data_IF_292788497987
#
_entry.id   IF_292788497987
#
_cell.length_a   1.000
_cell.length_b   1.000
_cell.length_c   1.000
_cell.angle_alpha   90.00
_cell.angle_beta   90.00
_cell.angle_gamma   90.00
#
_symmetry.space_group_name_H-M   'P 1'
#
loop_
_entity.id
_entity.type
_entity.pdbx_description
1 polymer ?
#
# COMPACT_ATOMS: atom_id res chain seq x y z
N UNK A 1 33.55 -16.67 6.23
CA UNK A 1 32.17 -17.09 5.74
C UNK A 1 32.49 -16.42 4.09
N UNK A 2 33.11 -15.79 3.48
CA UNK A 2 33.19 -15.24 1.95
C UNK A 2 31.61 -14.24 1.92
N UNK A 3 31.51 -13.49 0.61
CA UNK A 3 30.37 -13.06 0.18
C UNK A 3 29.35 -13.95 -0.27
N UNK A 4 28.12 -13.79 0.00
CA UNK A 4 26.82 -14.42 -0.78
C UNK A 4 26.25 -13.64 -0.72
N UNK A 5 25.09 -14.44 -2.03
CA UNK A 5 24.18 -13.54 -2.38
C UNK A 5 22.57 -14.39 -2.64
N UNK A 6 21.78 -13.46 -2.45
CA UNK A 6 20.56 -14.33 -3.05
C UNK A 6 19.41 -13.34 -3.67
N UNK A 7 18.70 -13.75 -5.42
CA UNK A 7 17.98 -13.17 -5.86
C UNK A 7 16.50 -14.45 -6.05
N UNK A 8 15.23 -13.78 -6.51
CA UNK A 8 14.37 -13.89 -7.05
C UNK A 8 13.69 -12.82 -7.88
N UNK A 9 13.53 -13.53 -8.83
CA UNK A 9 12.57 -13.10 -9.93
C UNK A 9 11.29 -12.87 -10.24
N UNK A 10 10.94 -13.73 -9.46
CA UNK A 10 9.01 -13.79 -9.29
C UNK A 10 8.69 -14.50 -8.12
N UNK A 11 7.47 -13.90 -7.77
CA UNK A 11 6.71 -14.48 -6.40
C UNK A 11 6.75 -16.05 -6.51
N UNK A 12 6.76 -16.12 -7.55
CA UNK A 12 6.80 -18.53 -7.64
C UNK A 12 7.68 -18.85 -6.96
N UNK A 13 8.90 -17.98 -7.15
CA UNK A 13 10.28 -18.84 -6.64
C UNK A 13 9.92 -18.77 -4.82
N UNK A 14 9.14 -17.64 -4.32
CA UNK A 14 9.13 -17.81 -3.13
C UNK A 14 9.07 -18.73 -2.27
N UNK A 15 8.41 -19.89 -2.61
CA UNK A 15 7.99 -20.99 -1.64
C UNK A 15 9.04 -22.13 -2.20
N UNK A 16 9.69 -22.57 -3.73
CA UNK A 16 10.71 -23.58 -3.36
C UNK A 16 12.18 -23.21 -3.12
N UNK A 17 12.45 -21.82 -2.92
CA UNK A 17 13.63 -21.17 -3.15
C UNK A 17 14.15 -20.25 -1.68
N UNK A 18 12.67 -19.70 -0.99
CA UNK A 18 13.31 -18.79 0.23
C UNK A 18 12.55 -19.00 1.21
N UNK A 19 11.30 -19.43 1.51
CA UNK A 19 10.35 -19.99 2.50
C UNK A 19 11.24 -21.15 3.40
N UNK A 20 11.66 -21.76 2.89
CA UNK A 20 12.70 -22.93 3.40
C UNK A 20 13.91 -22.98 4.56
N UNK A 21 14.55 -21.57 4.21
CA UNK A 21 15.71 -21.00 4.64
C UNK A 21 15.73 -20.45 6.23
N UNK A 22 16.44 -20.83 6.62
CA UNK A 22 16.58 -20.90 8.41
C UNK A 22 17.02 -19.73 8.63
N UNK A 23 16.88 -19.05 9.98
CA UNK A 23 17.54 -17.93 10.55
C UNK A 23 19.31 -18.73 10.86
N UNK A 24 19.92 -17.90 11.12
CA UNK A 24 21.18 -18.32 11.26
C UNK A 24 21.91 -16.87 12.53
N UNK A 25 22.49 -17.14 13.56
CA UNK A 25 23.48 -17.06 14.56
C UNK A 25 24.92 -17.22 14.36
N UNK A 26 26.03 -16.04 15.06
CA UNK A 26 27.05 -16.18 15.18
C UNK A 26 27.15 -16.86 17.07
N UNK A 27 28.56 -17.75 16.72
CA UNK A 27 27.93 -18.85 18.29
C UNK A 27 28.33 -17.73 19.53
N UNK A 28 28.81 -16.30 19.45
CA UNK A 28 29.51 -16.21 20.52
C UNK A 28 28.32 -14.98 20.77
N UNK A 29 27.36 -14.76 20.16
CA UNK A 29 25.76 -14.21 20.25
C UNK A 29 24.95 -15.14 20.89
N UNK A 30 25.02 -16.50 20.69
CA UNK A 30 24.29 -17.49 20.65
C UNK A 30 24.78 -17.94 22.16
N UNK A 31 26.14 -17.55 23.08
CA UNK A 31 26.30 -17.75 24.25
C UNK A 31 25.88 -16.53 25.40
N UNK A 32 25.96 -15.06 24.42
CA UNK A 32 25.65 -14.34 24.71
C UNK A 32 24.05 -13.98 25.29
N UNK A 33 23.61 -14.83 24.45
CA UNK A 33 22.05 -14.84 24.62
C UNK A 33 21.42 -16.14 25.56
N UNK A 34 21.81 -16.89 25.72
CA UNK A 34 22.04 -17.79 26.97
C UNK A 34 22.48 -17.57 27.94
N UNK A 35 23.31 -17.02 27.98
CA UNK A 35 23.75 -16.17 29.29
C UNK A 35 22.76 -15.17 30.01
N UNK A 36 21.66 -14.54 29.19
CA UNK A 36 20.61 -13.74 28.74
C UNK A 36 19.39 -14.32 29.39
N UNK A 37 19.45 -15.92 29.28
CA UNK A 37 18.25 -16.55 29.20
C UNK A 37 16.90 -16.12 27.95
N UNK A 38 17.49 -15.25 26.86
CA UNK A 38 16.86 -14.41 25.84
C UNK A 38 16.88 -15.48 24.58
N UNK A 39 17.28 -16.68 24.72
CA UNK A 39 16.77 -17.67 23.65
C UNK A 39 15.39 -18.46 24.07
N UNK A 40 14.35 -17.98 23.05
CA UNK A 40 12.77 -18.62 23.71
C UNK A 40 12.23 -19.69 23.10
N UNK A 41 12.91 -19.87 21.52
CA UNK A 41 12.45 -20.81 20.76
C UNK A 41 13.60 -20.56 19.47
N UNK A 42 15.03 -20.36 19.38
CA UNK A 42 16.12 -20.77 18.52
C UNK A 42 16.34 -22.50 19.25
N UNK A 43 16.87 -23.02 18.47
CA UNK A 43 17.47 -24.42 18.90
C UNK A 43 18.40 -24.85 17.92
N UNK A 44 19.39 -25.79 17.79
CA UNK A 44 20.36 -26.07 17.12
C UNK A 44 19.59 -26.94 15.41
N UNK A 45 18.54 -27.53 16.17
CA UNK A 45 17.77 -27.59 14.98
C UNK A 45 17.32 -26.77 13.79
N UNK A 46 17.17 -25.72 14.58
CA UNK A 46 16.02 -24.74 13.28
C UNK A 46 17.14 -23.27 13.23
N UNK A 47 17.95 -23.59 13.32
CA UNK A 47 19.15 -22.00 12.92
C UNK A 47 20.26 -22.65 13.04
N UNK A 48 20.75 -21.56 11.65
CA UNK A 48 22.49 -22.28 10.94
C UNK A 48 23.48 -21.73 12.39
N UNK A 49 24.36 -21.76 12.94
CA UNK A 49 25.40 -21.38 13.57
C UNK A 49 26.95 -21.25 12.57
N UNK A 50 27.10 -19.92 13.05
CA UNK A 50 28.12 -19.75 12.31
C UNK A 50 29.69 -19.35 14.03
N UNK A 51 30.53 -20.42 13.62
CA UNK A 51 31.97 -20.77 14.20
C UNK A 51 32.51 -19.77 13.94
N UNK A 52 32.61 -18.57 14.54
CA UNK A 52 33.52 -16.91 13.75
C UNK A 52 34.74 -16.88 15.08
N UNK A 53 34.94 -17.91 15.74
CA UNK A 53 36.08 -18.05 16.74
C UNK A 53 36.68 -19.26 17.09
N UNK A 54 37.96 -19.86 17.54
CA UNK A 54 38.49 -21.27 18.14
C UNK A 54 37.18 -21.27 19.26
N UNK A 55 36.84 -22.14 19.28
CA UNK A 55 35.71 -22.87 20.66
C UNK A 55 36.77 -23.64 21.89
N UNK A 56 36.79 -22.55 22.83
CA UNK A 56 37.41 -23.82 24.31
C UNK A 56 36.36 -24.80 24.67
N UNK A 57 37.45 -25.86 25.27
CA UNK A 57 36.40 -27.33 25.94
C UNK A 57 35.34 -26.55 26.96
N UNK A 58 35.79 -25.48 27.11
CA UNK A 58 34.27 -24.59 28.02
C UNK A 58 33.14 -24.34 27.56
N UNK A 59 33.36 -23.62 26.47
CA UNK A 59 32.26 -23.20 25.53
C UNK A 59 31.52 -24.50 24.99
N UNK A 60 32.38 -25.37 24.66
CA UNK A 60 31.56 -26.93 24.12
C UNK A 60 30.58 -27.25 24.32
N UNK A 61 31.46 -27.44 26.23
CA UNK A 61 30.81 -28.31 26.78
C UNK A 61 29.22 -27.26 27.83
N UNK A 62 29.36 -26.20 27.83
CA UNK A 62 27.96 -25.10 28.02
C UNK A 62 27.33 -25.65 26.94
N UNK A 63 27.80 -25.80 25.48
CA UNK A 63 26.61 -25.72 24.62
C UNK A 63 25.81 -27.31 24.38
N UNK A 64 26.60 -28.07 24.50
CA UNK A 64 26.26 -29.33 24.45
C UNK A 64 25.28 -29.49 25.97
N UNK A 65 25.18 -28.82 27.13
CA UNK A 65 24.26 -28.87 28.01
C UNK A 65 23.15 -28.49 27.49
N UNK A 66 23.36 -27.07 27.02
CA UNK A 66 22.78 -26.02 27.07
C UNK A 66 21.46 -26.68 25.36
N UNK A 67 21.96 -27.03 24.84
CA UNK A 67 21.23 -27.92 23.64
C UNK A 67 20.89 -29.45 23.53
N UNK A 68 20.97 -30.08 25.24
CA UNK A 68 21.07 -31.48 24.88
C UNK A 68 22.09 -32.66 23.86
N UNK A 69 22.97 -32.27 23.60
CA UNK A 69 23.67 -32.95 22.94
C UNK A 69 25.20 -33.20 23.38
N UNK A 70 25.18 -34.64 23.29
CA UNK A 70 26.74 -35.09 23.30
C UNK A 70 27.42 -35.19 22.34
N UNK A 71 27.44 -34.83 21.44
CA UNK A 71 28.70 -34.45 20.74
C UNK A 71 28.30 -32.91 19.67
N UNK A 72 28.86 -32.24 19.66
CA UNK A 72 29.33 -31.11 18.84
C UNK A 72 30.43 -30.90 18.27
N UNK A 73 30.91 -30.15 17.18
CA UNK A 73 31.75 -30.15 16.00
C UNK A 73 31.16 -29.11 14.87
N UNK A 74 32.56 -28.69 14.43
CA UNK A 74 32.41 -27.56 13.28
C UNK A 74 33.21 -27.97 12.28
N UNK A 75 32.23 -27.84 11.43
CA UNK A 75 32.40 -28.71 10.01
C UNK A 75 33.60 -27.50 9.49
N UNK A 76 34.00 -27.98 8.25
CA UNK A 76 35.35 -27.20 7.37
C UNK A 76 34.77 -25.98 6.99
N UNK A 77 33.63 -25.59 6.52
CA UNK A 77 33.38 -24.72 6.20
C UNK A 77 32.73 -23.49 7.28
N UNK A 78 33.04 -23.55 9.08
CA UNK A 78 32.82 -23.43 9.40
C UNK A 78 31.58 -22.93 10.34
N UNK A 79 30.33 -23.88 10.23
CA UNK A 79 29.14 -23.86 10.72
C UNK A 79 29.48 -25.02 11.54
N UNK A 80 28.88 -24.71 12.54
CA UNK A 80 28.64 -26.19 13.50
C UNK A 80 27.71 -27.03 12.75
N UNK A 81 28.04 -28.77 13.02
CA UNK A 81 27.75 -29.74 12.79
C UNK A 81 26.49 -30.09 13.12
N UNK A 82 25.40 -29.45 13.31
CA UNK A 82 24.06 -29.76 13.90
C UNK A 82 22.99 -30.01 12.72
N UNK A 83 23.17 -29.34 11.68
CA UNK A 83 22.43 -29.29 10.57
C UNK A 83 22.48 -29.70 9.13
N UNK A 84 22.24 -30.15 7.95
CA UNK A 84 22.25 -29.87 6.63
C UNK A 84 21.71 -28.54 6.21
N UNK A 85 22.37 -27.69 5.29
CA UNK A 85 22.34 -26.63 4.35
C UNK A 85 20.97 -27.14 3.66
N UNK A 86 20.20 -26.38 3.33
CA UNK A 86 19.04 -26.72 2.39
C UNK A 86 19.94 -26.13 0.69
N UNK A 87 20.90 -24.80 0.87
CA UNK A 87 21.38 -24.50 0.01
C UNK A 87 22.69 -23.75 -0.03
N UNK A 88 23.41 -24.17 -0.48
CA UNK A 88 25.19 -23.32 -0.29
C UNK A 88 24.90 -21.56 0.58
N UNK A 89 24.15 -21.07 0.26
CA UNK A 89 23.66 -19.68 0.36
C UNK A 89 23.09 -19.67 1.14
N UNK A 90 22.22 -20.41 2.04
CA UNK A 90 21.12 -20.40 2.71
C UNK A 90 20.87 -19.23 3.77
N UNK A 91 21.98 -18.41 4.13
CA UNK A 91 21.63 -17.29 5.63
C UNK A 91 21.62 -16.46 4.46
N UNK A 92 21.95 -15.93 2.69
CA UNK A 92 21.64 -14.81 2.04
C UNK A 92 20.55 -14.82 1.77
N UNK A 93 19.83 -16.39 1.58
CA UNK A 93 18.35 -16.54 1.21
C UNK A 93 17.46 -16.64 2.25
N UNK A 94 17.81 -16.39 3.74
CA UNK A 94 17.49 -15.85 4.69
C UNK A 94 17.28 -14.66 4.96
N UNK A 95 17.95 -13.58 4.61
CA UNK A 95 18.29 -12.45 4.41
C UNK A 95 17.22 -12.05 3.40
N UNK A 96 17.66 -12.15 2.43
CA UNK A 96 16.10 -11.99 1.51
C UNK A 96 14.53 -12.37 1.69
N UNK A 97 14.13 -13.70 2.92
CA UNK A 97 13.48 -13.77 3.72
C UNK A 97 12.96 -12.39 4.30
N UNK A 98 13.72 -12.01 5.07
CA UNK A 98 13.60 -10.70 6.10
C UNK A 98 13.65 -9.78 5.05
N UNK A 99 14.16 -9.27 4.56
CA UNK A 99 13.69 -7.95 3.61
C UNK A 99 12.60 -8.17 2.83
N UNK A 100 11.66 -9.20 2.62
CA UNK A 100 10.80 -9.15 1.73
C UNK A 100 9.30 -8.87 3.16
N UNK A 101 9.72 -10.14 4.03
CA UNK A 101 8.70 -9.28 5.46
C UNK A 101 9.13 -7.61 6.04
N UNK A 102 10.32 -7.43 6.00
CA UNK A 102 10.19 -6.00 6.53
C UNK A 102 9.69 -5.13 5.46
N UNK A 103 9.69 -5.30 4.36
CA UNK A 103 9.12 -4.43 3.19
C UNK A 103 7.04 -4.61 3.16
N UNK A 104 7.45 -5.71 3.41
CA UNK A 104 5.44 -5.95 3.92
C UNK A 104 4.84 -4.95 4.65
N UNK A 105 5.89 -4.47 5.55
CA UNK A 105 5.02 -3.43 6.71
C UNK A 105 4.52 -2.14 6.24
N UNK A 106 5.44 -1.89 4.93
CA UNK A 106 5.04 -0.28 3.70
C UNK A 106 3.51 -0.61 3.69
N UNK A 107 3.01 -1.41 3.86
CA UNK A 107 1.29 -1.66 3.56
C UNK A 107 0.30 -1.59 2.38
N UNK A 108 2.26 -1.54 0.99
CA UNK A 108 1.26 -1.54 -0.08
C UNK A 108 2.14 -2.25 -0.83
N UNK A 109 1.81 -2.86 -2.19
CA UNK A 109 2.64 -3.33 -2.77
C UNK A 109 3.73 -2.64 -3.84
N UNK A 110 5.14 -2.89 -4.06
CA UNK A 110 6.08 -2.48 -4.26
C UNK A 110 6.40 -2.94 -5.93
N UNK A 111 6.36 -1.75 -6.86
CA UNK A 111 6.55 -2.39 -8.24
C UNK A 111 8.21 -1.88 -8.30
N UNK A 112 9.12 -3.09 -8.91
CA UNK A 112 10.31 -2.53 -9.42
C UNK A 112 11.73 -3.85 -8.94
N UNK A 113 12.83 -3.22 -8.36
CA UNK A 113 13.83 -3.53 -7.94
C UNK A 113 14.48 -3.40 -7.10
N UNK A 114 14.72 -4.49 -5.82
CA UNK A 114 15.09 -4.31 -4.68
C UNK A 114 16.29 -4.97 -4.49
N UNK A 115 17.48 -3.84 -3.99
CA UNK A 115 18.78 -4.39 -4.06
C UNK A 115 18.96 -3.95 -2.66
N UNK A 116 19.51 -5.00 -1.89
CA UNK A 116 20.11 -4.65 -0.54
C UNK A 116 20.98 -5.17 0.06
N UNK A 117 22.00 -4.32 0.42
CA UNK A 117 23.72 -4.69 0.64
C UNK A 117 23.80 -5.03 2.32
N UNK A 118 24.36 -6.35 3.08
CA UNK A 118 24.09 -6.50 4.39
C UNK A 118 22.59 -5.68 4.51
N UNK A 119 21.68 -6.57 4.44
CA UNK A 119 20.34 -5.96 5.17
C UNK A 119 20.07 -6.72 6.61
N UNK A 120 19.56 -5.65 7.63
CA UNK A 120 19.18 -6.18 8.88
C UNK A 120 17.74 -5.42 9.09
N UNK A 121 16.85 -6.36 10.32
CA UNK A 121 15.55 -5.80 10.31
C UNK A 121 15.72 -4.32 10.57
N UNK A 122 16.72 -3.87 11.58
CA UNK A 122 17.05 -2.64 12.22
C UNK A 122 16.71 -1.73 10.68
N UNK A 123 17.52 -1.65 9.85
CA UNK A 123 17.62 -1.09 8.45
C UNK A 123 16.27 -0.83 7.43
N UNK A 124 15.76 -2.28 7.45
CA UNK A 124 14.85 -2.83 6.47
C UNK A 124 13.69 -2.12 7.02
N UNK A 125 13.28 -1.63 8.44
CA UNK A 125 11.99 -1.33 8.74
C UNK A 125 12.21 0.12 8.64
N UNK A 126 13.37 0.95 9.51
CA UNK A 126 13.62 2.26 9.30
C UNK A 126 13.04 2.66 7.36
N UNK A 127 14.00 1.55 6.79
CA UNK A 127 13.41 2.17 5.11
C UNK A 127 12.41 2.03 4.74
N UNK A 128 11.54 0.81 5.24
CA UNK A 128 9.88 0.81 5.14
C UNK A 128 9.13 1.56 5.97
N UNK A 129 9.35 2.36 7.14
CA UNK A 129 8.76 3.79 7.64
C UNK A 129 9.17 4.79 6.85
N UNK A 130 10.69 5.13 6.03
CA UNK A 130 10.72 5.83 5.37
C UNK A 130 9.78 6.13 4.21
N UNK A 131 9.74 4.74 3.41
CA UNK A 131 8.34 4.66 2.28
C UNK A 131 7.41 5.05 2.75
N UNK A 132 6.72 4.67 3.71
CA UNK A 132 5.18 4.86 3.96
C UNK A 132 5.22 6.79 4.33
N UNK A 133 6.39 7.30 4.63
CA UNK A 133 5.97 8.71 4.73
C UNK A 133 6.13 9.07 3.77
N UNK A 134 6.97 9.09 2.57
CA UNK A 134 6.98 9.16 0.96
C UNK A 134 5.24 8.88 0.81
N UNK A 135 4.91 7.95 0.93
CA UNK A 135 3.55 7.40 0.19
C UNK A 135 2.58 8.02 0.57
N UNK A 136 2.45 8.40 1.96
CA UNK A 136 1.59 9.43 2.81
C UNK A 136 1.62 11.02 2.08
N UNK A 137 2.89 11.52 1.66
CA UNK A 137 3.17 12.44 0.93
C UNK A 137 2.68 12.79 -0.52
N UNK A 138 2.95 11.79 -0.88
CA UNK A 138 2.58 12.00 -2.17
C UNK A 138 1.17 11.41 -2.37
N UNK A 139 0.36 10.56 -1.84
CA UNK A 139 -1.41 10.86 -1.55
C UNK A 139 -2.15 12.05 -1.48
N UNK A 140 -1.12 12.98 -0.25
CA UNK A 140 -2.05 13.95 -0.50
C UNK A 140 -1.59 15.34 -1.36
N UNK A 141 -0.56 14.77 -2.02
CA UNK A 141 0.02 15.43 -3.41
C UNK A 141 -1.48 15.67 -4.31
N UNK A 142 -1.20 14.46 -4.29
CA UNK A 142 -2.93 14.61 -5.12
C UNK A 142 -4.07 14.79 -5.29
N UNK A 143 -4.47 15.32 -3.88
CA UNK A 143 -5.59 16.19 -3.62
C UNK A 143 -5.90 18.13 -4.75
N UNK A 144 -6.50 17.58 -5.51
CA UNK A 144 -6.75 18.83 -6.48
C UNK A 144 -6.57 19.99 -5.66
N UNK A 145 -5.41 21.07 -6.00
CA UNK A 145 -5.62 22.29 -5.69
C UNK A 145 -6.13 23.11 -6.78
N UNK A 146 -7.02 23.58 -6.23
CA UNK A 146 -7.96 24.74 -6.77
C UNK A 146 -7.81 26.00 -6.77
N UNK A 147 -7.46 27.18 -7.45
CA UNK A 147 -7.58 28.00 -7.55
C UNK A 147 -9.12 29.06 -7.86
N UNK A 148 -9.61 29.19 -7.02
CA UNK A 148 -10.92 29.82 -6.59
C UNK A 148 -11.01 31.42 -7.22
N UNK A 149 -9.97 31.97 -7.26
CA UNK A 149 -9.71 33.40 -7.80
C UNK A 149 -9.61 32.92 -9.27
N UNK A 150 -9.25 32.02 -10.00
CA UNK A 150 -9.06 31.61 -10.87
C UNK A 150 -10.91 31.53 -11.88
N UNK A 151 -11.13 31.88 -13.32
CA UNK A 151 -12.17 31.83 -13.73
C UNK A 151 -12.63 29.96 -14.18
N UNK A 152 -13.02 29.69 -13.66
CA UNK A 152 -14.05 28.12 -14.25
C UNK A 152 -14.03 28.15 -15.43
N UNK A 153 -13.89 26.65 -16.06
CA UNK A 153 -13.75 26.58 -17.41
C UNK A 153 -15.63 26.75 -17.88
N UNK A 154 -16.20 25.68 -16.71
CA UNK A 154 -17.77 25.89 -17.14
C UNK A 154 -18.01 26.20 -15.92
N UNK A 155 -19.35 26.68 -15.73
CA UNK A 155 -20.19 27.69 -14.62
C UNK A 155 -21.59 26.69 -14.76
N UNK A 156 -22.45 26.86 -14.11
CA UNK A 156 -23.86 25.79 -13.91
C UNK A 156 -24.49 25.84 -14.79
N UNK A 157 -24.54 27.23 -16.15
CA UNK A 157 -25.40 27.42 -16.74
C UNK A 157 -24.73 26.23 -18.20
N UNK A 158 -23.18 26.27 -18.25
CA UNK A 158 -23.03 25.53 -19.39
C UNK A 158 -22.81 24.05 -19.10
N UNK A 159 -23.11 23.71 -17.51
CA UNK A 159 -23.33 22.04 -17.29
C UNK A 159 -24.37 21.62 -17.54
N UNK A 160 -25.54 22.48 -17.70
CA UNK A 160 -26.94 21.94 -17.90
C UNK A 160 -27.00 21.63 -19.17
N UNK A 161 -25.93 22.32 -20.21
CA UNK A 161 -26.14 22.26 -21.30
C UNK A 161 -25.44 20.94 -21.81
N UNK A 162 -25.01 20.45 -21.31
CA UNK A 162 -24.11 18.73 -21.21
C UNK A 162 -24.98 17.67 -20.66
N UNK A 163 -24.98 18.38 -18.93
CA UNK A 163 -25.78 16.78 -18.34
C UNK A 163 -27.65 17.33 -18.27
N UNK A 164 -28.14 16.35 -18.49
CA UNK A 164 -29.91 16.62 -18.23
C UNK A 164 -30.12 16.96 -16.87
N UNK A 165 -29.45 16.98 -16.20
CA UNK A 165 -29.99 17.27 -14.57
C UNK A 165 -30.36 18.90 -14.33
N UNK A 166 -31.31 18.77 -13.67
CA UNK A 166 -31.92 20.33 -12.83
C UNK A 166 -31.76 20.53 -11.54
N UNK A 167 -31.98 21.67 -10.73
CA UNK A 167 -31.85 21.81 -9.65
C UNK A 167 -33.57 20.75 -8.99
N UNK A 168 -33.95 19.91 -8.52
CA UNK A 168 -33.24 19.94 -7.06
C UNK A 168 -31.87 18.68 -7.67
N UNK A 169 -31.16 18.45 -8.71
CA UNK A 169 -31.03 16.96 -8.27
C UNK A 169 -30.09 17.18 -9.20
N UNK A 170 -29.20 18.41 -9.68
CA UNK A 170 -28.21 19.12 -10.24
C UNK A 170 -27.05 19.40 -9.17
N UNK A 171 -25.51 18.45 -8.62
CA UNK A 171 -24.90 18.54 -8.01
C UNK A 171 -23.40 19.12 -7.93
N UNK A 172 -23.52 19.59 -9.07
CA UNK A 172 -22.02 20.19 -9.89
C UNK A 172 -22.40 21.66 -9.91
N UNK A 173 -21.65 22.75 -9.12
CA UNK A 173 -21.84 23.72 -9.62
C UNK A 173 -20.25 24.62 -10.76
N UNK A 174 -19.40 24.22 -10.80
CA UNK A 174 -18.55 24.41 -11.58
C UNK A 174 -17.33 23.93 -11.93
N UNK A 175 -16.83 23.79 -12.97
CA UNK A 175 -15.69 22.68 -13.23
C UNK A 175 -14.34 24.02 -13.94
N UNK A 176 -13.40 23.31 -13.16
CA UNK A 176 -11.74 23.74 -12.96
C UNK A 176 -10.83 23.41 -13.96
N UNK A 177 -11.06 22.32 -14.04
CA UNK A 177 -10.10 21.14 -15.12
C UNK A 177 -10.77 19.94 -16.42
N UNK A 178 -10.61 20.59 -17.21
CA UNK A 178 -11.32 19.17 -18.22
C UNK A 178 -10.27 19.02 -19.44
N UNK A 179 -9.42 17.68 -19.11
CA UNK A 179 -8.88 17.29 -20.12
C UNK A 179 -9.52 15.95 -20.83
N UNK A 180 -8.84 14.66 -21.42
CA UNK A 180 -9.36 13.58 -22.09
C UNK A 180 -10.01 12.68 -21.09
N UNK A 181 -8.88 12.79 -19.99
CA UNK A 181 -8.89 11.99 -19.18
C UNK A 181 -8.94 11.75 -17.56
N UNK A 182 -9.76 13.54 -17.61
CA UNK A 182 -9.66 13.45 -16.36
C UNK A 182 -10.48 15.05 -16.05
N UNK A 183 -11.99 15.02 -14.86
CA UNK A 183 -12.49 16.68 -15.07
C UNK A 183 -12.13 16.76 -13.17
N UNK A 184 -11.80 17.51 -12.96
CA UNK A 184 -12.09 18.70 -11.89
C UNK A 184 -12.91 19.68 -11.62
N UNK A 185 -13.84 19.68 -10.49
CA UNK A 185 -15.15 20.69 -10.06
C UNK A 185 -15.33 20.67 -8.59
N UNK A 186 -16.33 21.38 -8.84
CA UNK A 186 -17.08 21.90 -7.20
C UNK A 186 -18.23 21.46 -7.40
N UNK A 187 -18.59 21.42 -5.96
CA UNK A 187 -20.12 21.42 -5.58
C UNK A 187 -19.65 22.21 -3.95
N UNK A 188 -20.56 23.43 -3.76
CA UNK A 188 -21.40 24.08 -2.72
C UNK A 188 -21.76 23.92 -1.96
N UNK A 189 -22.55 23.04 -1.03
CA UNK A 189 -22.98 22.66 -0.45
C UNK A 189 -23.93 23.23 1.09
N UNK A 190 -25.10 23.71 0.72
CA UNK A 190 -25.78 24.61 1.06
C UNK A 190 -27.34 24.57 2.13
N UNK A 191 -27.54 25.00 2.79
CA UNK A 191 -28.44 24.38 3.85
C UNK A 191 -29.82 24.18 3.32
N UNK A 192 -30.20 25.07 2.14
CA UNK A 192 -31.14 24.80 1.32
C UNK A 192 -31.44 24.03 0.39
N UNK A 193 -30.58 22.76 0.47
CA UNK A 193 -30.93 22.01 -0.25
C UNK A 193 -31.77 21.09 0.15
N UNK A 194 -32.66 20.09 -0.48
CA UNK A 194 -33.87 19.57 -0.55
C UNK A 194 -33.49 18.38 0.39
N UNK A 195 -32.27 17.65 0.41
CA UNK A 195 -31.97 16.44 0.93
C UNK A 195 -31.56 16.82 3.19
N UNK A 196 -31.56 18.29 3.12
CA UNK A 196 -30.84 18.21 4.49
C UNK A 196 -32.69 18.51 5.27
N UNK A 197 -33.86 18.51 4.66
CA UNK A 197 -35.05 17.91 4.86
C UNK A 197 -35.28 17.22 5.73
N UNK A 198 -34.79 16.19 5.56
CA UNK A 198 -34.89 14.90 6.17
C UNK A 198 -33.59 14.00 6.63
N UNK A 199 -32.55 14.65 6.39
CA UNK A 199 -31.15 14.01 6.66
C UNK A 199 -29.80 14.98 7.33
N UNK A 200 -30.56 15.28 8.41
CA UNK A 200 -31.72 14.93 9.60
C UNK A 200 -31.88 16.40 10.09
N UNK A 201 -33.45 16.88 10.39
CA UNK A 201 -33.71 17.91 10.59
C UNK A 201 -32.93 18.55 11.80
N UNK A 202 -32.29 17.60 13.12
CA UNK A 202 -31.78 18.59 13.67
C UNK A 202 -29.91 18.17 14.09
N UNK A 203 -30.00 17.48 12.65
CA UNK A 203 -28.20 17.35 12.61
C UNK A 203 -28.02 17.38 11.02
N UNK A 204 -27.69 18.31 10.05
CA UNK A 204 -27.78 18.43 8.62
C UNK A 204 -26.32 17.63 8.24
N UNK A 205 -26.42 16.75 7.38
CA UNK A 205 -25.36 15.64 6.96
C UNK A 205 -25.78 15.65 5.68
N UNK A 206 -25.08 16.08 4.75
CA UNK A 206 -24.65 15.70 3.18
C UNK A 206 -25.11 13.63 3.07
N UNK A 207 -26.30 13.33 2.61
CA UNK A 207 -26.09 12.07 1.89
C UNK A 207 -25.04 11.24 1.42
N UNK A 208 -24.29 10.27 1.70
CA UNK A 208 -22.85 9.82 1.08
C UNK A 208 -23.69 9.13 -0.34
N UNK A 209 -24.79 9.00 -0.73
CA UNK A 209 -25.20 8.83 -1.89
C UNK A 209 -25.39 9.67 -2.93
N UNK A 210 -25.67 10.94 -2.15
CA UNK A 210 -25.74 12.09 -2.93
C UNK A 210 -24.05 12.49 -3.38
N UNK A 211 -23.55 12.18 -2.53
CA UNK A 211 -21.77 12.43 -3.26
C UNK A 211 -21.53 11.50 -3.90
N UNK A 212 -22.00 10.29 -3.94
CA UNK A 212 -21.83 9.42 -5.30
C UNK A 212 -22.21 9.95 -6.76
N UNK A 213 -23.45 9.98 -5.97
CA UNK A 213 -24.36 10.77 -7.74
C UNK A 213 -23.58 12.03 -8.00
N UNK A 214 -23.28 13.11 -7.52
CA UNK A 214 -22.13 14.25 -7.23
C UNK A 214 -21.17 13.49 -8.46
N UNK A 215 -20.46 12.82 -7.72
CA UNK A 215 -19.08 12.24 -8.93
C UNK A 215 -19.73 11.52 -9.88
N UNK A 216 -20.51 10.98 -10.04
CA UNK A 216 -21.64 10.86 -11.21
C UNK A 216 -21.72 11.65 -12.33
N UNK A 217 -22.50 12.85 -11.68
CA UNK A 217 -22.92 13.76 -12.59
C UNK A 217 -20.88 14.32 -13.46
N UNK A 218 -20.05 14.43 -12.09
CA UNK A 218 -18.86 14.90 -12.61
C UNK A 218 -18.55 13.78 -13.90
N UNK A 219 -18.00 12.59 -14.12
CA UNK A 219 -17.95 11.74 -14.64
C UNK A 219 -18.53 11.65 -15.99
N UNK A 220 -19.98 11.95 -15.96
CA UNK A 220 -21.06 12.41 -17.03
C UNK A 220 -20.61 13.56 -17.68
N UNK A 221 -20.21 14.83 -17.28
CA UNK A 221 -19.35 15.82 -17.72
C UNK A 221 -18.56 15.55 -18.44
N UNK A 222 -17.33 14.68 -17.66
CA UNK A 222 -16.07 14.44 -18.51
C UNK A 222 -16.24 13.10 -20.07
N UNK A 223 -17.33 12.79 -19.97
CA UNK A 223 -17.75 11.90 -21.41
C UNK A 223 -18.21 12.16 -22.18
N UNK A 224 -19.65 13.25 -21.79
CA UNK A 224 -20.87 13.68 -22.18
C UNK A 224 -20.14 15.15 -23.32
N UNK A 225 -19.22 15.66 -22.60
CA UNK A 225 -18.50 16.78 -22.97
C UNK A 225 -17.74 16.60 -24.44
N UNK A 226 -17.45 15.62 -24.86
CA UNK A 226 -16.94 14.78 -25.86
C UNK A 226 -17.68 14.45 -27.39
N UNK A 227 -18.80 14.58 -26.87
CA UNK A 227 -19.95 14.39 -27.63
C UNK A 227 -20.57 15.34 -28.59
N UNK A 228 -21.19 15.39 -29.77
CA UNK A 228 -21.63 16.07 -30.88
C UNK A 228 -22.77 16.96 -30.19
N UNK A 229 -24.00 16.26 -29.72
CA UNK A 229 -25.17 16.62 -29.02
C UNK A 229 -25.41 15.78 -27.88
N UNK A 230 -25.08 16.55 -26.23
CA UNK A 230 -24.80 15.54 -25.00
C UNK A 230 -26.12 15.21 -24.80
N UNK A 231 -26.78 16.29 -25.17
CA UNK A 231 -28.06 16.20 -24.48
C UNK A 231 -29.35 15.27 -25.35
N UNK A 232 -28.91 14.16 -26.15
CA UNK A 232 -29.70 13.45 -26.98
C UNK A 232 -29.00 11.69 -26.01
N UNK A 233 -27.82 12.00 -25.16
CA UNK A 233 -27.75 10.81 -24.14
C UNK A 233 -27.93 10.97 -22.93
N UNK A 234 -28.24 9.81 -22.57
CA UNK A 234 -28.23 9.35 -21.16
C UNK A 234 -26.85 8.63 -20.02
N UNK A 235 -26.13 8.98 -19.35
CA UNK A 235 -25.55 8.00 -18.35
C UNK A 235 -26.17 7.57 -17.21
N UNK A 236 -26.10 6.28 -17.04
CA UNK A 236 -26.45 5.26 -15.92
C UNK A 236 -25.56 4.39 -15.05
N UNK A 237 -25.46 4.26 -14.14
CA UNK A 237 -24.31 3.48 -12.90
C UNK A 237 -24.69 2.45 -13.67
N UNK A 238 -23.77 1.98 -14.02
CA UNK A 238 -23.97 0.10 -14.39
C UNK A 238 -23.47 -0.68 -12.87
N UNK A 239 -22.02 -0.16 -12.15
CA UNK A 239 -21.45 -0.52 -11.12
C UNK A 239 -20.70 0.67 -10.44
N UNK A 240 -21.22 -0.21 -8.83
CA UNK A 240 -20.24 1.03 -7.96
C UNK A 240 -19.16 0.02 -6.85
N UNK A 241 -17.85 0.04 -6.61
CA UNK A 241 -16.94 -0.71 -6.22
C UNK A 241 -16.02 0.20 -5.30
N UNK A 242 -15.92 -0.03 -4.31
CA UNK A 242 -14.96 0.15 -3.22
C UNK A 242 -14.89 2.15 -2.63
N UNK A 243 -16.33 2.11 -2.51
CA UNK A 243 -17.07 3.82 -2.08
C UNK A 243 -16.28 3.10 -0.48
N UNK A 244 -16.00 4.32 -0.01
CA UNK A 244 -15.24 4.70 1.36
C UNK A 244 -15.98 6.14 2.04
N UNK A 245 -16.53 6.58 2.81
CA UNK A 245 -16.67 8.34 3.29
C UNK A 245 -15.63 8.20 4.66
N UNK A 246 -14.85 8.75 4.87
CA UNK A 246 -13.93 8.95 6.09
C UNK A 246 -14.52 10.09 6.69
N UNK A 247 -15.26 11.26 6.07
CA UNK A 247 -15.50 12.42 6.86
C UNK A 247 -17.07 12.22 6.32
N UNK A 248 -17.68 13.54 7.54
CA UNK A 248 -19.27 14.04 7.14
C UNK A 248 -18.56 15.21 6.38
N UNK A 249 -19.66 15.69 5.50
CA UNK A 249 -19.94 16.85 4.32
C UNK A 249 -20.86 17.34 4.78
N UNK A 250 -21.49 18.83 5.49
CA UNK A 250 -22.00 19.49 6.09
C UNK A 250 -22.43 20.52 5.64
N UNK A 251 -23.64 21.57 5.90
CA UNK A 251 -23.51 22.62 5.12
C UNK A 251 -22.07 23.75 5.08
N UNK A 252 -21.99 24.64 4.10
CA UNK A 252 -21.25 25.35 3.92
C UNK A 252 -19.68 24.60 4.01
N UNK A 253 -19.68 23.76 3.44
CA UNK A 253 -18.50 22.82 3.20
C UNK A 253 -18.44 22.99 1.21
N UNK A 254 -17.45 23.13 0.85
CA UNK A 254 -17.08 23.19 -0.85
C UNK A 254 -16.17 21.73 -1.30
N UNK A 255 -17.01 20.16 -1.62
CA UNK A 255 -16.73 19.45 -1.97
C UNK A 255 -15.74 19.29 -3.36
N UNK A 256 -15.03 19.33 -3.61
CA UNK A 256 -13.66 19.17 -4.74
C UNK A 256 -13.71 17.82 -5.26
N UNK A 257 -13.81 17.16 -6.58
CA UNK A 257 -14.27 16.29 -7.08
C UNK A 257 -13.24 16.50 -8.09
N UNK A 258 -12.84 15.02 -8.24
CA UNK A 258 -11.34 14.59 -8.88
C UNK A 258 -12.29 13.31 -9.62
N UNK A 259 -12.73 13.19 -10.99
CA UNK A 259 -12.81 11.95 -12.09
C UNK A 259 -11.94 12.08 -12.88
N UNK A 260 -11.43 10.46 -12.68
CA UNK A 260 -10.55 9.86 -13.56
C UNK A 260 -10.94 8.62 -14.72
N UNK A 261 -10.85 8.36 -15.62
CA UNK A 261 -11.05 7.68 -16.34
C UNK A 261 -10.32 6.51 -16.42
N UNK A 262 -10.40 4.86 -16.08
CA UNK A 262 -9.13 4.18 -15.44
C UNK A 262 -9.18 3.25 -16.49
N UNK A 263 -9.24 3.17 -18.23
CA UNK A 263 -9.13 2.91 -19.21
C UNK A 263 -10.10 3.38 -20.67
N UNK A 264 -10.08 3.14 -21.22
CA UNK A 264 -10.58 4.15 -22.62
C UNK A 264 -12.15 3.38 -22.99
N UNK A 265 -12.71 4.51 -23.22
CA UNK A 265 -14.62 4.37 -23.60
C UNK A 265 -14.72 2.55 -24.29
N UNK A 266 -15.65 1.88 -23.77
CA UNK A 266 -15.81 0.60 -24.67
C UNK A 266 -16.91 0.01 -24.40
N UNK A 267 -17.97 -0.03 -25.44
CA UNK A 267 -19.47 -0.59 -25.89
C UNK A 267 -20.42 0.25 -24.94
N UNK A 268 -20.10 1.47 -24.77
CA UNK A 268 -21.00 2.45 -24.13
C UNK A 268 -20.83 2.95 -22.53
N UNK A 269 -19.54 2.18 -22.13
CA UNK A 269 -18.83 1.47 -20.63
C UNK A 269 -17.99 2.53 -20.43
N UNK A 270 -17.91 3.02 -19.59
CA UNK A 270 -16.38 3.78 -19.04
C UNK A 270 -16.37 3.44 -17.31
N UNK A 271 -15.05 3.40 -17.10
CA UNK A 271 -14.66 3.08 -15.32
C UNK A 271 -14.03 4.43 -15.31
N UNK A 272 -14.72 4.74 -14.00
CA UNK A 272 -14.04 6.01 -13.37
C UNK A 272 -13.35 5.91 -11.98
N UNK A 273 -12.45 6.56 -11.38
CA UNK A 273 -12.21 7.14 -9.99
C UNK A 273 -12.50 7.94 -9.64
#
# INVERSE_FOLDING_TARGET
LGTQNASIDSISEFIPQISNCRTFSFLHEIEMLLNKGLIKGGDLNNAIVYVDKPLSNETMEKLKKAFNKEKISVKSNGILDNLTLHYPNEAARHKLLDVIGDLALIGTRIRGKVIANKPGHYINTKFSKKMKEIIKVSMKNDIPQIDFSSKAIMDTSKIMEILPHRPPFLFIDKIYELTDDQVIGVKNVTIDEDFFKGHFPDYPVMPGVIIIEAMAQMGGILVMSKLDNPQNYLTFFAKIDKVRFRNKVLPGDTIIFKCSLLGPFRRGICHMQ
#
